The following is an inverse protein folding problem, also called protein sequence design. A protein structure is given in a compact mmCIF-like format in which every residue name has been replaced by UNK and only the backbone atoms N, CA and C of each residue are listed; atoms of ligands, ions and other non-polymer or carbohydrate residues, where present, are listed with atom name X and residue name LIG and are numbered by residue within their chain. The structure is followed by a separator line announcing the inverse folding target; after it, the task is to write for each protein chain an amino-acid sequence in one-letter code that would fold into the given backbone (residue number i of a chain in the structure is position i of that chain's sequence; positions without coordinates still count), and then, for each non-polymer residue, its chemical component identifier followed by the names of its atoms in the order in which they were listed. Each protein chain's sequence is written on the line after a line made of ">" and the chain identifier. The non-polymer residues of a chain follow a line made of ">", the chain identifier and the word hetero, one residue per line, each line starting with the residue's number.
data_IF_999740817766
#
_entry.id   IF_999740817766
#
_cell.length_a   1.000
_cell.length_b   1.000
_cell.length_c   1.000
_cell.angle_alpha   90.00
_cell.angle_beta   90.00
_cell.angle_gamma   90.00
#
_symmetry.space_group_name_H-M   'P 1'
#
loop_
_entity.id
_entity.type
_entity.pdbx_description
1 polymer ?
#
# COMPACT_ATOMS: atom_id res chain seq x y z
N UNK A 1 -2.28 28.63 11.65
CA UNK A 1 -1.62 27.07 11.74
C UNK A 1 -0.68 26.81 12.67
N UNK A 2 -0.42 27.15 14.14
CA UNK A 2 0.42 27.22 14.89
C UNK A 2 0.81 25.17 15.46
N UNK A 3 2.61 25.46 15.55
CA UNK A 3 3.08 24.06 15.59
C UNK A 3 2.42 23.37 16.48
N UNK A 4 1.77 22.39 16.31
CA UNK A 4 1.45 20.57 16.54
C UNK A 4 2.35 20.46 16.58
N UNK A 5 3.79 20.09 17.29
CA UNK A 5 4.62 19.14 17.02
C UNK A 5 4.54 17.58 16.16
N UNK A 6 4.67 17.39 15.37
CA UNK A 6 4.65 15.74 14.89
C UNK A 6 6.22 15.16 15.12
N UNK A 7 5.40 13.76 15.94
CA UNK A 7 6.66 13.08 16.17
C UNK A 7 6.79 12.00 15.58
N UNK A 8 7.77 11.86 14.56
CA UNK A 8 8.19 10.75 13.67
C UNK A 8 8.93 9.64 14.59
N UNK A 9 8.06 8.50 14.43
CA UNK A 9 8.56 7.51 14.39
C UNK A 9 8.91 6.35 13.42
N UNK A 10 9.47 4.91 13.54
CA UNK A 10 8.81 4.07 12.18
C UNK A 10 7.87 3.61 12.32
N UNK A 11 7.25 4.21 13.02
CA UNK A 11 5.67 3.69 13.26
C UNK A 11 4.75 4.96 12.53
N UNK A 12 5.55 6.04 11.99
CA UNK A 12 4.93 7.03 11.46
C UNK A 12 4.04 8.06 12.37
N UNK A 13 3.53 9.21 11.94
CA UNK A 13 3.37 10.19 13.13
C UNK A 13 1.94 9.41 13.60
N UNK A 14 2.02 9.53 15.15
CA UNK A 14 0.69 8.93 16.23
C UNK A 14 -0.07 10.59 16.74
N UNK A 15 -1.36 10.15 16.83
CA UNK A 15 -1.94 11.28 17.49
C UNK A 15 -1.28 11.47 18.90
N UNK A 16 -1.68 13.27 19.45
CA UNK A 16 -1.22 13.62 20.45
C UNK A 16 -2.29 12.95 21.48
N UNK A 17 -2.00 12.75 22.98
CA UNK A 17 -2.77 12.73 23.82
C UNK A 17 -4.47 13.70 23.81
N UNK A 18 -5.54 14.00 24.47
CA UNK A 18 -6.41 14.55 24.96
C UNK A 18 -5.20 15.78 25.98
N UNK A 19 -4.30 15.05 26.74
CA UNK A 19 -3.61 15.87 28.13
C UNK A 19 -2.40 16.79 27.27
N UNK A 20 -1.86 16.38 26.37
CA UNK A 20 -0.96 16.77 25.90
C UNK A 20 -1.49 17.80 24.94
N UNK A 21 -2.30 17.75 24.63
CA UNK A 21 -3.11 19.21 23.36
C UNK A 21 -3.59 19.80 24.34
N UNK A 22 -4.54 19.54 25.32
CA UNK A 22 -4.60 20.96 26.34
C UNK A 22 -3.88 21.47 27.36
N UNK A 23 -2.01 20.77 27.47
CA UNK A 23 -1.08 21.66 28.23
C UNK A 23 -0.67 22.78 27.24
N UNK A 24 -0.88 22.42 25.73
CA UNK A 24 -0.06 23.20 25.02
C UNK A 24 -1.36 23.96 24.35
N UNK A 25 -2.51 23.72 24.15
CA UNK A 25 -3.04 24.92 24.11
C UNK A 25 -3.31 25.63 25.33
N UNK A 26 -3.33 25.73 26.70
CA UNK A 26 -2.81 26.41 27.89
C UNK A 26 -1.81 27.12 27.75
N UNK A 27 -0.99 26.48 27.43
CA UNK A 27 0.30 26.87 27.54
C UNK A 27 0.14 28.29 26.74
N UNK A 28 -0.16 27.91 25.65
CA UNK A 28 -0.15 29.12 24.22
C UNK A 28 -0.95 30.11 24.62
N UNK A 29 -2.19 29.88 25.26
CA UNK A 29 -3.31 30.62 25.82
C UNK A 29 -2.35 31.73 26.69
N UNK A 30 -1.60 31.11 27.79
CA UNK A 30 -1.29 32.27 28.65
C UNK A 30 0.22 32.98 27.99
N UNK A 31 0.43 32.32 27.03
CA UNK A 31 2.03 33.15 26.17
C UNK A 31 1.09 34.70 25.22
N UNK A 32 -0.60 33.88 24.88
CA UNK A 32 -0.93 35.43 24.20
C UNK A 32 -1.72 35.91 24.65
N UNK A 33 -2.11 35.83 26.34
CA UNK A 33 -2.80 36.76 26.92
C UNK A 33 -2.59 36.40 28.32
N UNK A 34 -1.27 36.74 28.86
CA UNK A 34 -0.67 36.90 30.16
C UNK A 34 -2.16 37.60 31.24
N UNK A 35 -2.37 36.55 31.70
CA UNK A 35 -3.38 37.78 32.60
C UNK A 35 -5.10 36.49 32.63
N UNK A 36 -4.84 35.46 31.77
CA UNK A 36 -6.21 34.83 31.49
C UNK A 36 -6.85 33.96 32.71
N UNK A 37 -5.82 33.59 33.13
CA UNK A 37 -5.66 32.98 34.44
C UNK A 37 -6.59 33.23 36.00
N UNK A 38 -5.87 35.17 35.48
CA UNK A 38 -6.55 35.83 36.77
C UNK A 38 -7.73 36.52 36.56
N UNK A 39 -7.84 36.63 35.38
CA UNK A 39 -9.01 37.50 34.78
C UNK A 39 -10.36 36.52 34.61
N UNK A 40 -10.59 35.59 33.96
CA UNK A 40 -11.26 34.37 33.96
C UNK A 40 -11.59 33.57 34.85
N UNK A 41 -12.81 33.28 35.41
CA UNK A 41 -13.49 32.51 36.48
C UNK A 41 -12.55 31.14 35.64
N UNK A 42 -11.89 29.92 36.58
CA UNK A 42 -11.14 28.66 36.26
C UNK A 42 -12.61 27.54 35.42
N UNK A 43 -13.61 28.07 35.50
CA UNK A 43 -15.09 27.19 35.64
C UNK A 43 -15.10 27.42 33.85
N UNK A 44 -15.09 28.76 33.08
CA UNK A 44 -15.16 29.22 31.72
C UNK A 44 -14.34 28.89 31.43
N UNK A 45 -12.43 28.49 31.40
CA UNK A 45 -11.93 28.18 30.71
C UNK A 45 -11.91 27.01 30.69
N UNK A 46 -12.23 26.28 31.77
CA UNK A 46 -12.22 24.66 31.68
C UNK A 46 -13.39 24.73 30.52
N UNK A 47 -14.51 25.24 30.48
CA UNK A 47 -15.26 24.75 29.60
C UNK A 47 -14.98 24.94 27.48
N UNK A 48 -14.24 26.06 27.65
CA UNK A 48 -13.70 26.39 26.32
C UNK A 48 -12.42 25.60 26.07
N UNK A 49 -11.39 25.09 27.09
CA UNK A 49 -10.27 24.52 27.38
C UNK A 49 -10.65 23.29 26.45
N UNK A 50 -12.14 22.38 26.96
CA UNK A 50 -12.39 20.93 26.91
C UNK A 50 -12.84 20.76 25.52
N UNK A 51 -13.76 22.22 25.38
CA UNK A 51 -14.36 21.83 23.65
C UNK A 51 -13.21 22.67 22.49
N UNK A 52 -12.37 22.90 23.09
CA UNK A 52 -10.57 23.40 22.17
C UNK A 52 -9.91 22.09 22.21
N UNK A 53 -9.80 21.42 22.70
CA UNK A 53 -8.84 20.13 22.60
C UNK A 53 -10.00 19.04 22.08
N UNK A 54 -11.51 18.93 22.25
CA UNK A 54 -11.87 17.95 21.14
C UNK A 54 -11.94 18.25 19.94
N UNK A 55 -11.83 19.55 19.82
CA UNK A 55 -11.75 19.96 18.11
C UNK A 55 -10.50 19.51 17.39
N UNK A 56 -9.41 19.83 18.86
CA UNK A 56 -7.61 19.64 18.56
C UNK A 56 -7.29 18.44 18.17
N UNK A 57 -8.16 17.40 18.81
CA UNK A 57 -7.92 15.87 18.73
C UNK A 57 -8.71 15.41 16.80
N UNK A 58 -9.81 15.95 17.11
CA UNK A 58 -10.32 15.51 15.14
C UNK A 58 -9.13 16.27 13.90
N UNK A 59 -8.58 17.39 14.40
CA UNK A 59 -7.55 18.15 13.63
C UNK A 59 -6.54 17.22 13.94
N UNK A 60 -6.09 16.92 14.63
CA UNK A 60 -4.52 16.04 14.82
C UNK A 60 -4.84 14.82 14.27
N UNK A 61 -6.26 13.91 14.53
CA UNK A 61 -6.34 12.88 13.56
C UNK A 61 -5.84 12.78 12.25
N UNK A 62 -6.84 13.70 11.49
CA UNK A 62 -6.82 14.10 10.32
C UNK A 62 -5.77 14.49 9.59
N UNK A 63 -4.76 14.89 10.27
CA UNK A 63 -3.41 15.31 9.87
C UNK A 63 -2.93 14.08 10.23
N UNK A 64 -2.90 13.50 10.92
CA UNK A 64 -1.93 11.96 11.12
C UNK A 64 -2.54 10.93 10.35
N UNK A 65 -3.63 10.79 9.80
CA UNK A 65 -3.99 10.10 8.58
C UNK A 65 -3.72 10.46 7.02
N UNK A 66 -3.52 11.54 7.04
CA UNK A 66 -3.01 12.48 5.56
C UNK A 66 -1.66 12.19 5.85
N UNK A 67 -0.92 12.01 6.45
CA UNK A 67 0.34 11.71 6.64
C UNK A 67 0.99 10.42 6.33
N UNK A 68 -0.22 9.78 6.86
CA UNK A 68 -0.10 7.80 7.23
C UNK A 68 -0.17 7.26 5.35
N UNK A 69 -1.67 8.22 4.95
CA UNK A 69 -1.46 8.10 3.65
C UNK A 69 -0.48 8.08 2.40
N UNK A 70 0.23 8.83 2.85
CA UNK A 70 1.33 9.51 1.58
C UNK A 70 2.88 9.03 2.30
N UNK A 71 3.04 8.34 3.25
CA UNK A 71 4.20 7.71 3.98
C UNK A 71 4.94 6.55 3.28
N UNK A 72 5.61 6.17 3.03
CA UNK A 72 6.28 5.16 2.08
C UNK A 72 6.14 3.68 2.94
N UNK A 73 6.15 3.54 4.36
CA UNK A 73 5.85 2.93 4.87
C UNK A 73 4.52 2.03 5.40
N UNK A 74 3.74 3.25 4.63
CA UNK A 74 1.76 3.10 5.71
C UNK A 74 1.25 3.37 4.18
N UNK A 75 1.80 3.80 2.86
CA UNK A 75 0.82 4.01 1.87
C UNK A 75 0.36 2.63 1.50
N UNK A 76 -1.51 3.07 1.09
CA UNK A 76 -2.37 2.11 0.20
C UNK A 76 -1.77 2.00 -0.94
N UNK A 77 -1.57 0.36 -0.99
CA UNK A 77 -0.91 -0.15 -2.11
C UNK A 77 -1.29 0.87 -3.74
N UNK A 78 -2.66 1.61 -3.83
CA UNK A 78 -3.30 2.02 -4.66
C UNK A 78 -2.57 3.39 -4.73
N UNK A 79 -1.96 4.40 -3.79
CA UNK A 79 -1.23 5.27 -3.49
C UNK A 79 -0.17 5.39 -4.07
N UNK A 80 0.87 3.75 -3.55
CA UNK A 80 2.07 3.50 -4.29
C UNK A 80 2.09 3.38 -5.77
N UNK A 81 1.14 3.05 -6.10
CA UNK A 81 0.93 2.77 -7.50
C UNK A 81 0.57 4.23 -8.00
N UNK A 82 -0.10 4.75 -7.55
CA UNK A 82 -0.16 6.14 -8.12
C UNK A 82 0.76 6.71 -8.18
N UNK A 83 1.91 7.01 -7.30
CA UNK A 83 3.55 7.46 -7.04
C UNK A 83 3.82 7.18 -7.72
N UNK A 84 4.32 5.65 -8.47
CA UNK A 84 4.74 4.81 -8.92
C UNK A 84 4.80 5.31 -10.43
N UNK A 85 3.35 5.43 -11.14
CA UNK A 85 2.70 5.39 -12.16
C UNK A 85 3.47 7.36 -12.59
N UNK A 86 3.35 8.13 -11.39
CA UNK A 86 3.53 9.45 -11.58
C UNK A 86 5.44 9.87 -11.73
N UNK A 87 6.05 8.72 -11.28
CA UNK A 87 7.67 8.85 -11.23
C UNK A 87 8.07 7.99 -12.12
N UNK A 88 7.26 7.30 -13.49
CA UNK A 88 7.33 6.53 -14.28
C UNK A 88 8.08 5.25 -14.17
N UNK A 89 8.02 5.17 -12.99
CA UNK A 89 8.49 3.43 -12.49
C UNK A 89 7.10 2.59 -12.29
N UNK A 90 7.40 1.40 -13.30
CA UNK A 90 6.60 0.96 -13.76
C UNK A 90 6.02 -0.01 -12.43
N UNK A 91 4.81 -0.46 -12.25
CA UNK A 91 4.53 -0.92 -10.62
C UNK A 91 4.88 -2.22 -9.92
N UNK A 92 4.55 -2.04 -9.04
CA UNK A 92 4.95 -3.76 -8.50
C UNK A 92 4.55 -5.08 -9.48
N UNK A 93 5.52 -5.70 -9.56
CA UNK A 93 4.53 -6.78 -10.59
C UNK A 93 4.36 -7.66 -9.59
N UNK A 94 2.57 -7.70 -9.47
CA UNK A 94 2.05 -9.03 -8.48
C UNK A 94 1.76 -10.23 -8.78
N UNK A 95 1.74 -10.13 -10.49
CA UNK A 95 1.36 -11.41 -11.01
C UNK A 95 2.93 -11.79 -12.25
N UNK A 96 3.04 -13.01 -12.49
CA UNK A 96 4.41 -13.58 -12.66
C UNK A 96 5.19 -13.44 -12.03
N UNK A 97 5.52 -13.26 -10.77
CA UNK A 97 6.76 -13.64 -10.03
C UNK A 97 7.45 -15.15 -10.08
N UNK A 98 6.54 -16.08 -10.17
CA UNK A 98 6.45 -17.28 -10.32
C UNK A 98 7.11 -18.04 -11.33
N UNK A 99 8.23 -18.10 -11.63
CA UNK A 99 8.64 -18.90 -13.10
C UNK A 99 8.77 -20.08 -13.02
N UNK A 100 8.32 -20.96 -14.08
CA UNK A 100 8.29 -22.33 -14.12
C UNK A 100 8.80 -23.18 -15.38
N UNK A 101 9.89 -23.57 -15.06
CA UNK A 101 10.50 -24.18 -16.60
C UNK A 101 9.88 -25.13 -16.64
N UNK A 102 9.37 -25.24 -18.21
CA UNK A 102 8.43 -26.28 -18.83
C UNK A 102 9.25 -26.65 -20.63
N UNK A 103 8.81 -27.94 -20.58
CA UNK A 103 9.09 -28.73 -21.29
C UNK A 103 8.33 -29.15 -22.25
N UNK A 104 7.62 -29.26 -23.29
CA UNK A 104 7.03 -29.85 -24.67
C UNK A 104 7.42 -30.80 -25.01
N UNK A 105 6.33 -31.90 -25.30
CA UNK A 105 6.73 -32.77 -25.93
C UNK A 105 6.01 -33.32 -27.21
N UNK A 106 6.06 -33.82 -28.49
CA UNK A 106 4.52 -33.92 -29.23
C UNK A 106 5.57 -34.24 -30.84
N UNK A 107 4.84 -33.65 -31.94
CA UNK A 107 5.40 -34.07 -33.31
C UNK A 107 6.51 -32.51 -33.28
N UNK A 108 7.81 -33.18 -34.12
CA UNK A 108 8.46 -32.39 -34.83
C UNK A 108 8.05 -30.68 -35.57
N UNK A 109 8.36 -29.56 -35.18
CA UNK A 109 8.13 -28.63 -36.13
C UNK A 109 7.11 -27.79 -35.19
N UNK A 110 6.33 -29.12 -34.82
CA UNK A 110 4.80 -28.03 -33.33
C UNK A 110 5.61 -26.47 -33.14
N UNK A 111 5.09 -25.57 -33.21
CA UNK A 111 5.48 -24.09 -32.84
C UNK A 111 4.78 -23.93 -31.59
N UNK A 112 5.06 -23.63 -30.66
CA UNK A 112 4.02 -23.37 -28.82
C UNK A 112 4.76 -21.72 -29.00
N UNK A 113 3.51 -20.88 -29.05
CA UNK A 113 3.57 -19.65 -29.47
C UNK A 113 4.08 -18.98 -27.51
N UNK A 114 4.93 -17.51 -28.03
CA UNK A 114 4.31 -16.71 -26.72
C UNK A 114 2.96 -16.11 -25.93
N UNK A 115 2.91 -16.85 -24.41
CA UNK A 115 1.36 -16.45 -24.36
C UNK A 115 0.63 -17.78 -23.92
N UNK A 116 1.21 -19.22 -24.60
CA UNK A 116 0.65 -20.33 -24.44
C UNK A 116 0.64 -20.48 -23.25
N UNK A 117 -0.81 -20.73 -22.78
CA UNK A 117 -1.32 -21.09 -21.69
C UNK A 117 -0.81 -22.62 -20.86
N UNK A 118 -0.26 -22.53 -19.91
CA UNK A 118 -0.61 -24.27 -19.62
C UNK A 118 -0.44 -24.13 -17.92
N UNK A 119 -1.03 -25.38 -17.72
CA UNK A 119 -1.46 -25.49 -16.00
C UNK A 119 -0.88 -26.83 -15.86
N UNK A 120 -0.63 -26.83 -13.85
CA UNK A 120 -0.07 -27.65 -13.43
C UNK A 120 -1.37 -28.41 -13.01
N UNK A 121 -2.25 -27.73 -13.16
CA UNK A 121 -3.86 -28.42 -12.18
C UNK A 121 -4.43 -27.43 -11.03
N UNK A 122 -3.48 -26.32 -10.81
CA UNK A 122 -4.01 -25.47 -9.47
C UNK A 122 -3.60 -24.63 -10.34
N UNK A 123 -2.48 -23.55 -10.94
CA UNK A 123 -1.98 -22.66 -11.13
C UNK A 123 -2.09 -22.54 -12.83
N UNK A 124 -2.27 -21.57 -13.94
CA UNK A 124 -1.98 -20.95 -14.71
C UNK A 124 -0.75 -20.47 -15.02
N UNK A 125 -0.36 -20.60 -16.13
CA UNK A 125 1.52 -20.32 -16.85
C UNK A 125 1.27 -19.67 -17.98
N UNK A 126 2.04 -19.05 -18.10
CA UNK A 126 2.12 -18.25 -19.69
C UNK A 126 3.59 -18.42 -20.36
N UNK A 127 3.72 -18.69 -21.37
CA UNK A 127 5.03 -19.17 -21.79
C UNK A 127 5.65 -17.73 -22.24
N UNK A 128 6.92 -17.47 -21.97
CA UNK A 128 7.70 -16.39 -21.76
C UNK A 128 8.63 -15.70 -23.20
N UNK A 129 8.64 -17.15 -23.78
CA UNK A 129 8.88 -16.94 -25.02
C UNK A 129 8.80 -17.98 -26.16
N UNK A 130 8.24 -17.81 -27.45
CA UNK A 130 8.12 -19.00 -28.24
C UNK A 130 8.94 -20.28 -28.45
N UNK A 131 8.62 -21.31 -28.93
CA UNK A 131 9.42 -22.69 -28.72
C UNK A 131 8.78 -23.34 -29.57
N UNK A 132 9.89 -24.55 -30.03
CA UNK A 132 9.65 -24.84 -31.09
C UNK A 132 10.09 -26.63 -30.41
N UNK A 133 9.20 -27.52 -30.87
CA UNK A 133 9.49 -28.68 -30.80
C UNK A 133 10.49 -29.65 -31.97
N UNK A 134 11.24 -29.18 -31.00
CA UNK A 134 12.85 -30.54 -31.89
C UNK A 134 12.91 -31.84 -32.40
N UNK A 135 13.81 -31.99 -33.61
CA UNK A 135 13.45 -33.34 -34.49
C UNK A 135 13.41 -34.77 -33.12
N UNK A 136 13.91 -34.08 -31.88
CA UNK A 136 13.65 -35.27 -30.87
C UNK A 136 12.34 -35.84 -30.37
N UNK A 137 11.51 -34.58 -30.86
CA UNK A 137 9.94 -34.92 -30.19
C UNK A 137 10.28 -34.11 -28.99
N UNK A 138 11.32 -33.30 -28.51
CA UNK A 138 10.72 -32.63 -27.38
C UNK A 138 11.23 -31.48 -27.85
N UNK A 139 10.85 -29.69 -26.72
CA UNK A 139 11.56 -28.96 -26.88
C UNK A 139 12.66 -28.58 -26.15
N UNK A 140 12.86 -27.32 -26.25
CA UNK A 140 14.23 -27.12 -25.10
C UNK A 140 13.02 -26.28 -24.02
N UNK A 141 13.53 -26.25 -22.85
CA UNK A 141 13.37 -25.67 -21.66
C UNK A 141 12.74 -24.93 -21.99
N UNK A 142 11.45 -23.96 -21.64
CA UNK A 142 11.22 -22.47 -21.75
C UNK A 142 10.51 -22.46 -20.55
N UNK A 143 10.79 -21.16 -19.89
CA UNK A 143 10.31 -20.07 -18.82
C UNK A 143 8.86 -20.11 -18.75
N UNK A 144 7.93 -20.30 -18.04
CA UNK A 144 6.61 -20.01 -18.03
C UNK A 144 6.27 -18.80 -16.80
N UNK A 145 5.65 -17.63 -16.92
CA UNK A 145 5.46 -16.88 -15.54
C UNK A 145 3.72 -16.95 -15.42
N UNK A 146 3.63 -17.13 -14.15
CA UNK A 146 2.44 -17.25 -13.46
C UNK A 146 1.57 -16.18 -13.61
N UNK A 147 0.45 -16.30 -14.36
CA UNK A 147 -0.67 -15.54 -14.80
C UNK A 147 -1.29 -14.93 -14.06
N UNK A 148 -1.88 -15.08 -12.92
CA UNK A 148 -2.32 -14.92 -11.82
C UNK A 148 -2.43 -15.11 -10.70
N UNK A 149 -2.56 -13.96 -9.61
CA UNK A 149 -2.25 -13.89 -7.84
C UNK A 149 -3.86 -14.82 -7.18
N UNK A 150 -4.09 -15.60 -7.48
CA UNK A 150 -4.91 -16.06 -6.64
C UNK A 150 -6.48 -16.10 -6.86
N UNK A 151 -6.47 -17.45 -7.21
CA UNK A 151 -8.33 -17.86 -6.99
C UNK A 151 -9.07 -17.21 -7.65
N UNK A 152 -10.26 -17.70 -8.62
CA UNK A 152 -11.39 -18.39 -8.69
C UNK A 152 -11.77 -19.78 -9.77
N UNK A 153 -12.33 -21.06 -9.48
CA UNK A 153 -12.31 -21.82 -10.59
C UNK A 153 -13.33 -21.51 -11.81
N UNK A 154 -13.34 -22.58 -12.29
CA UNK A 154 -14.52 -23.19 -13.41
C UNK A 154 -13.86 -24.22 -14.27
N UNK A 155 -14.56 -25.42 -14.61
CA UNK A 155 -14.18 -26.27 -15.49
C UNK A 155 -13.65 -26.07 -16.67
N UNK A 156 -13.32 -27.11 -16.98
CA UNK A 156 -13.04 -27.45 -18.44
C UNK A 156 -12.16 -28.43 -18.80
N UNK A 157 -12.55 -29.71 -18.44
CA UNK A 157 -11.52 -30.68 -19.09
C UNK A 157 -10.92 -30.59 -20.83
N UNK A 158 -9.81 -30.77 -21.16
CA UNK A 158 -9.13 -30.98 -22.66
C UNK A 158 -8.18 -31.91 -22.37
N UNK A 159 -7.66 -32.52 -22.58
CA UNK A 159 -8.12 -33.68 -24.01
C UNK A 159 -7.13 -34.97 -24.22
#
# INVERSE_FOLDING_TARGET
>A
MSDLPVSYTSAGPVPLTAEELRAQLVSQAIALSPGLTTDLPGSLIEDVASTDVGALIVCDQARVDLINSVGPLKANLAMLELLAQQAGIPGQKTAGTTTVPVQFSGPAGFVIPQGFIVSDGTYTYSVSDATIISSSGVSASVSCEGTETGTWGGAGKYG
#
